data_IF_168857136875
#
_entry.id   IF_168857136875
#
_cell.length_a   1.000
_cell.length_b   1.000
_cell.length_c   1.000
_cell.angle_alpha   90.00
_cell.angle_beta   90.00
_cell.angle_gamma   90.00
#
_symmetry.space_group_name_H-M   'P 1'
#
loop_
_entity.id
_entity.type
_entity.pdbx_description
1 polymer ?
#
# COMPACT_ATOMS: atom_id res chain seq x y z
N UNK A 1 17.98 9.05 -7.15
CA UNK A 1 17.68 7.73 -6.38
C UNK A 1 16.77 7.18 -6.69
N UNK A 2 16.95 6.00 -6.45
CA UNK A 2 15.89 4.84 -6.84
C UNK A 2 14.48 5.18 -5.63
N UNK A 3 13.18 5.11 -5.82
CA UNK A 3 12.04 5.02 -4.87
C UNK A 3 11.58 3.33 -5.49
N UNK A 4 11.42 3.24 -4.10
CA UNK A 4 10.17 1.87 -4.66
C UNK A 4 8.96 2.19 -5.07
N UNK A 5 8.74 0.98 -6.07
CA UNK A 5 7.57 0.29 -6.87
C UNK A 5 6.08 1.03 -5.33
N UNK A 6 6.38 0.75 -4.28
CA UNK A 6 5.43 1.15 -3.75
C UNK A 6 5.98 1.33 -2.09
N UNK A 7 5.57 2.12 -1.33
CA UNK A 7 5.43 2.23 0.51
C UNK A 7 4.38 2.30 1.25
N UNK A 8 4.21 1.02 1.70
CA UNK A 8 3.06 0.54 3.20
C UNK A 8 3.46 0.97 4.61
N UNK A 9 2.62 2.22 4.94
CA UNK A 9 2.84 3.20 5.76
C UNK A 9 1.88 2.72 6.77
N UNK A 10 2.52 1.87 7.96
CA UNK A 10 0.81 1.81 9.67
C UNK A 10 1.91 2.26 10.71
N UNK A 11 2.57 3.79 10.45
CA UNK A 11 3.07 4.26 11.50
C UNK A 11 4.37 3.20 12.95
N UNK A 12 4.85 2.69 12.24
CA UNK A 12 5.69 1.86 12.87
C UNK A 12 4.83 0.41 13.74
N UNK A 13 3.41 -0.19 12.87
CA UNK A 13 2.79 -0.69 13.44
C UNK A 13 1.51 -0.38 14.54
N UNK A 14 1.51 1.20 14.41
CA UNK A 14 0.50 1.50 16.14
C UNK A 14 -0.97 1.86 14.86
N UNK A 15 -0.65 1.94 13.92
CA UNK A 15 -2.40 2.18 13.32
C UNK A 15 -2.99 1.15 12.30
N UNK A 16 -2.22 -0.26 12.56
CA UNK A 16 -3.02 -1.05 11.39
C UNK A 16 -2.28 -2.47 12.56
N UNK A 17 -3.34 -3.75 12.09
CA UNK A 17 -2.78 -4.82 12.30
C UNK A 17 -1.92 -5.53 11.68
N UNK A 18 -0.48 -5.94 12.31
CA UNK A 18 0.51 -6.59 11.81
C UNK A 18 0.48 -7.63 10.62
N UNK A 19 -0.46 -8.28 10.84
CA UNK A 19 -0.83 -9.31 10.06
C UNK A 19 -1.30 -8.93 8.49
N UNK A 20 -2.34 -7.39 8.57
CA UNK A 20 -2.84 -6.92 7.49
C UNK A 20 -1.93 -6.19 6.81
N UNK A 21 -0.78 -5.50 7.35
CA UNK A 21 0.12 -4.50 6.58
C UNK A 21 1.56 -5.91 6.23
N UNK A 22 1.35 -7.15 6.65
CA UNK A 22 2.30 -7.46 5.84
C UNK A 22 1.58 -8.38 4.95
N UNK A 23 0.08 -8.73 4.88
CA UNK A 23 -0.42 -9.29 3.93
C UNK A 23 -0.57 -8.34 2.68
N UNK A 24 -0.55 -7.14 2.69
CA UNK A 24 -0.57 -6.23 1.50
C UNK A 24 1.24 -6.14 1.63
N UNK A 25 1.89 -5.95 1.82
CA UNK A 25 3.34 -6.13 1.17
C UNK A 25 3.61 -7.33 0.48
N UNK A 26 3.20 -8.37 1.10
CA UNK A 26 3.68 -10.11 0.70
C UNK A 26 2.99 -10.13 -0.80
N UNK A 27 1.50 -9.90 -0.83
CA UNK A 27 1.30 -9.46 -1.94
C UNK A 27 1.75 -8.72 -3.22
N UNK A 28 1.80 -7.62 -2.88
CA UNK A 28 2.71 -6.76 -3.70
C UNK A 28 4.00 -7.25 -4.38
N UNK A 29 4.93 -7.73 -3.08
CA UNK A 29 6.36 -8.67 -3.27
C UNK A 29 5.81 -9.88 -4.74
N UNK A 30 5.01 -10.59 -4.47
CA UNK A 30 4.62 -11.76 -5.24
C UNK A 30 4.43 -10.88 -6.32
N UNK A 31 3.64 -9.93 -6.48
CA UNK A 31 2.98 -9.41 -7.83
C UNK A 31 4.99 -8.66 -9.04
N UNK A 32 5.98 -9.10 -7.99
CA UNK A 32 7.34 -8.61 -8.41
C UNK A 32 7.64 -6.80 -8.00
N UNK A 33 6.39 -6.38 -7.43
CA UNK A 33 7.01 -5.24 -6.75
C UNK A 33 8.15 -5.09 -5.51
N UNK A 34 8.86 -3.94 -6.12
CA UNK A 34 9.61 -3.13 -4.49
C UNK A 34 9.27 -2.42 -3.96
N UNK A 35 8.61 -2.95 -2.65
CA UNK A 35 8.26 -2.37 -1.73
C UNK A 35 8.85 -2.24 0.03
N UNK A 36 8.92 -0.75 -0.01
CA UNK A 36 9.31 -0.41 1.29
C UNK A 36 8.16 -0.46 2.37
N UNK A 37 8.82 -0.60 3.81
CA UNK A 37 7.98 -0.27 4.78
C UNK A 37 8.19 0.79 5.76
N UNK A 38 7.16 1.72 6.14
CA UNK A 38 7.57 3.04 6.78
C UNK A 38 8.66 3.74 6.60
N UNK A 39 8.99 3.77 5.31
CA UNK A 39 10.46 4.62 4.57
C UNK A 39 9.97 5.00 3.34
N UNK A 40 10.04 6.44 2.92
CA UNK A 40 10.58 7.58 3.69
C UNK A 40 8.94 7.59 4.26
N UNK A 41 8.18 7.25 4.21
CA UNK A 41 6.84 7.46 4.51
C UNK A 41 5.78 6.61 5.36
N UNK A 42 6.13 6.95 6.73
CA UNK A 42 5.46 5.94 7.62
C UNK A 42 3.81 6.09 7.77
N UNK A 43 3.08 7.05 7.48
CA UNK A 43 2.01 7.36 7.44
C UNK A 43 1.61 8.83 8.36
N UNK A 44 0.86 9.93 7.60
CA UNK A 44 0.75 11.24 7.69
C UNK A 44 -0.46 11.12 9.29
N UNK A 45 -0.57 12.19 9.57
CA UNK A 45 -1.83 12.76 10.52
C UNK A 45 -3.30 11.99 10.38
N UNK A 46 -3.83 11.93 9.55
CA UNK A 46 -5.08 10.95 8.99
C UNK A 46 -4.93 9.37 9.36
N UNK A 47 -3.70 9.02 9.02
CA UNK A 47 -3.55 7.06 8.94
C UNK A 47 -3.21 7.03 10.89
N UNK A 48 -2.51 8.13 12.01
CA UNK A 48 -2.80 8.15 13.33
C UNK A 48 -3.82 8.46 13.77
N UNK A 49 -4.95 9.27 13.12
CA UNK A 49 -6.03 9.89 13.67
C UNK A 49 -7.17 8.59 13.81
N UNK A 50 -6.79 8.23 12.27
CA UNK A 50 -7.83 7.41 11.78
C UNK A 50 -8.05 5.76 12.67
N UNK A 51 -5.94 5.08 12.52
CA UNK A 51 -5.98 3.90 13.04
C UNK A 51 -5.69 3.77 14.78
N UNK A 52 -6.77 3.26 15.19
CA UNK A 52 -7.06 2.78 16.59
C UNK A 52 -7.23 1.31 16.87
N UNK A 53 -6.33 0.35 16.80
CA UNK A 53 -6.30 -0.73 16.81
C UNK A 53 -6.91 -1.60 18.32
N UNK A 54 -6.61 -1.10 19.18
CA UNK A 54 -7.37 -1.05 20.54
C UNK A 54 -8.64 -1.16 20.02
N UNK A 55 -9.56 -0.49 19.31
CA UNK A 55 -10.94 -0.15 18.98
C UNK A 55 -11.45 -0.97 17.89
N UNK A 56 -10.78 -1.83 17.53
CA UNK A 56 -10.97 -2.41 15.90
C UNK A 56 -10.85 -1.73 14.72
N UNK A 57 -10.40 -0.70 14.74
CA UNK A 57 -10.26 0.77 13.78
C UNK A 57 -8.38 0.30 12.93
N UNK A 58 -8.31 0.03 12.04
CA UNK A 58 -6.81 0.24 11.00
C UNK A 58 -6.92 1.26 9.83
N UNK A 59 -5.81 1.86 10.06
CA UNK A 59 -5.77 2.80 8.87
C UNK A 59 -4.14 2.03 8.25
N UNK A 60 -3.90 1.73 7.06
CA UNK A 60 -3.20 1.69 6.31
C UNK A 60 -2.96 2.83 5.30
N UNK A 61 -1.17 3.22 4.88
CA UNK A 61 -1.08 3.97 3.52
C UNK A 61 -0.67 3.41 2.63
N UNK A 62 -0.76 3.28 1.24
CA UNK A 62 -0.27 3.23 0.89
C UNK A 62 0.46 4.49 -0.42
N UNK A 63 1.59 4.31 -0.67
CA UNK A 63 2.17 5.20 -1.91
C UNK A 63 2.27 4.37 -2.94
N UNK A 64 2.17 4.93 -3.92
CA UNK A 64 2.67 4.20 -5.39
C UNK A 64 3.60 5.07 -5.92
N UNK A 65 4.41 4.31 -6.36
CA UNK A 65 5.09 5.34 -7.25
C UNK A 65 5.08 5.68 -8.73
N UNK A 66 4.72 7.31 -9.38
CA UNK A 66 4.28 7.78 -10.30
C UNK A 66 4.68 7.55 -11.31
N UNK A 67 5.79 6.64 -11.35
CA UNK A 67 6.59 6.49 -13.01
C UNK A 67 5.80 4.96 -13.16
N UNK A 68 5.30 4.03 -12.28
CA UNK A 68 4.65 2.42 -12.57
C UNK A 68 3.46 2.86 -13.49
N UNK A 69 2.63 4.22 -13.65
CA UNK A 69 1.61 4.39 -13.94
C UNK A 69 0.96 5.76 -14.93
N UNK A 70 1.71 6.69 -14.78
CA UNK A 70 1.81 8.00 -15.82
C UNK A 70 3.35 8.32 -15.86
N UNK A 71 3.24 9.34 -16.93
CA UNK A 71 4.28 10.62 -17.17
C UNK A 71 3.56 11.74 -16.23
N UNK A 72 5.17 12.04 -15.18
CA UNK A 72 4.96 12.89 -14.22
C UNK A 72 4.34 14.11 -15.30
N UNK A 73 5.65 14.53 -16.23
CA UNK A 73 5.38 16.04 -17.09
C UNK A 73 3.99 15.95 -17.42
N UNK A 74 3.66 15.39 -18.24
CA UNK A 74 2.59 15.07 -19.03
C UNK A 74 0.90 14.88 -18.29
N UNK A 75 1.04 14.84 -16.64
CA UNK A 75 0.39 14.30 -16.03
C UNK A 75 -0.52 13.09 -17.08
N UNK A 76 -0.21 12.37 -17.97
CA UNK A 76 -1.12 11.23 -18.63
C UNK A 76 -0.60 9.56 -18.35
N UNK A 77 -1.48 8.93 -18.29
CA UNK A 77 -1.23 7.28 -17.99
C UNK A 77 -0.08 6.91 -19.10
N UNK A 78 0.83 6.09 -18.34
CA UNK A 78 1.72 5.16 -19.30
C UNK A 78 1.87 3.96 -19.50
N UNK A 79 1.83 2.83 -20.14
CA UNK A 79 2.24 1.58 -20.24
C UNK A 79 1.86 0.41 -19.27
N UNK A 80 1.70 1.27 -18.01
CA UNK A 80 1.96 0.38 -17.12
C UNK A 80 0.75 0.98 -16.14
N UNK A 81 -0.11 1.97 -16.24
CA UNK A 81 -1.49 1.98 -15.77
C UNK A 81 -2.31 1.20 -16.09
N UNK A 82 -2.29 0.12 -16.77
CA UNK A 82 -3.42 -0.89 -16.88
C UNK A 82 -3.11 -1.78 -16.47
N UNK A 83 -1.19 -2.34 -16.07
CA UNK A 83 -1.12 -3.84 -15.18
C UNK A 83 -1.49 -2.59 -13.82
N UNK A 84 -0.72 -1.82 -13.56
CA UNK A 84 -1.12 -1.29 -12.34
C UNK A 84 -2.70 -1.42 -11.42
N UNK A 85 -3.34 -1.06 -12.42
CA UNK A 85 -4.72 -1.09 -11.89
C UNK A 85 -5.57 -2.63 -11.82
N UNK A 86 -4.93 -3.78 -12.96
CA UNK A 86 -4.93 -5.20 -12.69
C UNK A 86 -4.45 -5.39 -11.34
N UNK A 87 -3.27 -5.13 -11.13
CA UNK A 87 -2.59 -5.37 -9.85
C UNK A 87 -3.25 -5.35 -8.76
N UNK A 88 -3.56 -3.71 -8.84
CA UNK A 88 -4.33 -3.15 -7.79
C UNK A 88 -6.00 -3.66 -6.90
N UNK A 89 -6.53 -4.67 -8.44
CA UNK A 89 -7.92 -5.25 -7.93
C UNK A 89 -7.45 -6.67 -7.71
N UNK A 90 -6.32 -7.15 -8.06
CA UNK A 90 -5.96 -8.35 -7.39
C UNK A 90 -5.76 -7.84 -5.77
N UNK A 91 -5.14 -7.49 -5.09
CA UNK A 91 -4.42 -6.82 -3.91
C UNK A 91 -6.17 -7.02 -3.58
N UNK A 92 -7.31 -5.82 -4.43
CA UNK A 92 -8.31 -5.70 -2.79
C UNK A 92 -9.20 -6.82 -2.61
N UNK A 93 -9.38 -8.07 -4.16
CA UNK A 93 -10.02 -9.37 -3.73
C UNK A 93 -9.00 -10.44 -3.08
N UNK A 94 -7.73 -10.05 -2.92
CA UNK A 94 -7.13 -10.77 -1.85
C UNK A 94 -7.54 -10.06 -0.33
N UNK A 95 -7.21 -8.83 -0.09
CA UNK A 95 -7.93 -8.38 0.85
C UNK A 95 -9.18 -8.73 1.65
N UNK A 96 -9.66 -8.31 0.55
CA UNK A 96 -11.58 -9.40 0.95
C UNK A 96 -11.44 -10.35 1.48
N UNK A 97 -10.76 -11.13 0.89
CA UNK A 97 -10.51 -12.54 1.32
C UNK A 97 -10.10 -12.64 3.11
N UNK A 98 -9.05 -11.76 3.50
CA UNK A 98 -8.04 -12.04 4.52
C UNK A 98 -8.93 -11.34 5.62
N UNK A 99 -9.81 -10.46 5.00
CA UNK A 99 -10.24 -10.03 6.38
C UNK A 99 -11.45 -10.68 6.89
N UNK A 100 -12.09 -11.55 6.36
CA UNK A 100 -12.57 -12.31 7.13
C UNK A 100 -12.17 -13.73 7.94
N UNK A 101 -10.91 -13.86 8.23
CA UNK A 101 -10.16 -15.01 8.33
C UNK A 101 -9.20 -14.07 10.02
N UNK A 102 -9.31 -13.21 10.01
CA UNK A 102 -8.49 -12.33 11.42
C UNK A 102 -9.38 -11.65 12.23
#
# INVERSE_FOLDING_TARGET
MARAGFVVGDRDGTTCDTRFTDRVEGVLKDMGYDVWRNHPYKGVEIVRVVGQPAHKRHSLQLEINRKLYMDEVGLVHNAGFGKLKADLNALLDDLKVFIKTV
#
